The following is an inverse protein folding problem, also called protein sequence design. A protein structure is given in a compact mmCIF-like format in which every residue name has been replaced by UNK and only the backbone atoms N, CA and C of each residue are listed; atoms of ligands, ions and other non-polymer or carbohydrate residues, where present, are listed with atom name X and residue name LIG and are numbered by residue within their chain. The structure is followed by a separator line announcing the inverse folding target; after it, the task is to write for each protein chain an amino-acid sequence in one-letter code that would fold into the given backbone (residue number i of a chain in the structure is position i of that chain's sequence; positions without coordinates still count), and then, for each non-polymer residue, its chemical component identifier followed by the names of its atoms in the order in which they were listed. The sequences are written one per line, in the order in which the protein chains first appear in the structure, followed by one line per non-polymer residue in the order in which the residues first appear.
data_IF_323967070640
#
_entry.id   IF_323967070640
#
_cell.length_a   1.000
_cell.length_b   1.000
_cell.length_c   1.000
_cell.angle_alpha   90.00
_cell.angle_beta   90.00
_cell.angle_gamma   90.00
#
_symmetry.space_group_name_H-M   'P 1'
#
loop_
_entity.id
_entity.type
_entity.pdbx_description
1 polymer ?
#
# COMPACT_ATOMS: atom_id res chain seq x y z
N UNK A 1 -11.32 -6.47 24.86
CA UNK A 1 -11.22 -4.98 25.03
C UNK A 1 -10.99 -4.63 23.58
N UNK A 2 -12.04 -4.29 22.69
CA UNK A 2 -12.21 -4.06 21.38
C UNK A 2 -11.84 -2.98 20.84
N UNK A 3 -11.01 -2.49 20.58
CA UNK A 3 -10.30 -0.94 20.37
C UNK A 3 -10.63 -0.50 18.71
N UNK A 4 -11.30 -1.65 17.82
CA UNK A 4 -11.67 -1.80 15.82
C UNK A 4 -13.18 -1.74 16.26
N UNK A 5 -13.73 -0.40 16.97
CA UNK A 5 -15.28 -0.47 16.62
C UNK A 5 -15.61 -0.19 14.86
N UNK A 6 -16.09 -1.01 13.80
CA UNK A 6 -16.88 -0.63 12.69
C UNK A 6 -16.36 0.95 11.94
N UNK A 7 -15.05 1.26 11.79
CA UNK A 7 -14.70 2.58 10.98
C UNK A 7 -13.78 1.89 10.06
N UNK A 8 -13.72 0.87 9.29
CA UNK A 8 -12.91 0.63 8.05
C UNK A 8 -13.18 1.66 7.43
N UNK A 9 -12.36 2.61 7.81
CA UNK A 9 -12.09 3.97 6.79
C UNK A 9 -11.62 3.33 5.23
N UNK A 10 -13.07 3.47 4.46
CA UNK A 10 -12.90 3.22 3.41
C UNK A 10 -11.68 4.12 2.56
N UNK A 11 -10.12 3.79 2.84
CA UNK A 11 -9.40 4.41 1.74
C UNK A 11 -9.34 4.13 0.39
N UNK A 12 -10.48 3.87 0.09
CA UNK A 12 -10.76 3.78 -1.20
C UNK A 12 -10.79 4.96 -2.31
N UNK A 13 -10.65 6.07 -1.86
CA UNK A 13 -10.62 7.03 -2.20
C UNK A 13 -8.68 8.24 -1.71
N UNK A 14 -8.03 7.74 -1.52
CA UNK A 14 -6.54 8.16 -1.44
C UNK A 14 -6.06 8.63 -2.37
N UNK A 15 -6.31 10.09 -2.97
CA UNK A 15 -5.73 10.32 -4.86
C UNK A 15 -4.05 10.56 -4.20
N UNK A 16 -3.71 10.39 -3.11
CA UNK A 16 -2.18 10.54 -2.87
C UNK A 16 -1.72 9.83 -1.56
N UNK A 17 -0.41 9.26 -1.77
CA UNK A 17 0.52 8.57 -0.60
C UNK A 17 0.90 9.78 0.67
N UNK A 18 0.84 10.57 0.46
CA UNK A 18 0.63 11.85 1.32
C UNK A 18 -0.64 12.28 2.41
N UNK A 19 -2.09 12.45 1.38
CA UNK A 19 -3.16 12.44 1.86
C UNK A 19 -3.32 10.87 2.78
N UNK A 20 -3.10 10.03 2.28
CA UNK A 20 -2.96 8.44 2.90
C UNK A 20 -2.22 8.71 4.49
N UNK A 21 -1.09 9.34 4.33
CA UNK A 21 -0.35 9.40 5.84
C UNK A 21 -1.01 10.48 6.58
N UNK A 22 -1.44 11.81 6.08
CA UNK A 22 -1.74 12.69 6.92
C UNK A 22 -4.07 12.61 7.03
N UNK A 23 -4.28 12.04 6.73
CA UNK A 23 -6.05 11.17 7.27
C UNK A 23 -5.56 10.31 8.85
N UNK A 24 -4.38 9.18 8.20
CA UNK A 24 -3.80 8.29 9.34
C UNK A 24 -3.00 8.74 10.75
N UNK A 25 -1.99 9.87 10.37
CA UNK A 25 -1.54 10.31 11.54
C UNK A 25 -3.12 11.70 12.42
N UNK A 26 -3.76 12.38 11.42
CA UNK A 26 -5.20 12.19 12.30
C UNK A 26 -5.72 11.54 13.13
N UNK A 27 -6.08 10.66 12.59
CA UNK A 27 -7.26 9.29 13.37
C UNK A 27 -6.01 8.90 14.64
N UNK A 28 -5.07 8.28 14.39
CA UNK A 28 -4.44 7.47 15.00
C UNK A 28 -2.83 8.83 16.48
N UNK A 29 -3.58 10.14 16.01
CA UNK A 29 -3.15 11.05 16.96
C UNK A 29 -1.80 11.20 17.09
N UNK A 30 -0.83 10.28 16.03
CA UNK A 30 0.76 9.93 16.25
C UNK A 30 1.44 10.29 14.90
N UNK A 31 2.64 10.33 15.17
CA UNK A 31 3.92 10.01 14.06
C UNK A 31 3.46 8.26 13.57
N UNK A 32 3.62 8.24 12.06
CA UNK A 32 3.45 7.00 11.81
C UNK A 32 4.15 7.26 10.44
N UNK A 33 4.08 5.71 9.83
CA UNK A 33 5.22 5.29 9.20
C UNK A 33 4.43 4.33 8.24
N UNK A 34 4.46 5.00 6.55
CA UNK A 34 3.52 4.05 6.04
C UNK A 34 5.08 3.46 5.20
N UNK A 35 4.69 2.13 5.31
CA UNK A 35 5.46 0.86 4.08
C UNK A 35 5.30 0.89 3.15
N UNK A 36 6.05 1.06 1.89
CA UNK A 36 6.07 1.14 0.33
C UNK A 36 6.19 -0.17 -0.06
N UNK A 37 6.09 -1.16 -0.67
CA UNK A 37 6.92 -1.91 -1.19
C UNK A 37 7.15 -1.94 -2.71
N UNK A 38 8.25 -2.08 -3.33
CA UNK A 38 8.38 -2.25 -4.63
C UNK A 38 8.40 -3.96 -5.24
N UNK A 39 7.30 -3.27 -6.59
CA UNK A 39 6.54 -4.61 -7.44
C UNK A 39 7.65 -5.40 -8.14
N UNK A 40 8.67 -6.09 -7.66
CA UNK A 40 10.02 -6.65 -8.28
C UNK A 40 9.87 -7.66 -9.01
N UNK A 41 9.10 -8.13 -8.59
CA UNK A 41 8.52 -9.79 -9.01
C UNK A 41 6.88 -10.73 -8.74
N UNK A 42 6.31 -11.89 -9.00
CA UNK A 42 4.97 -12.20 -8.92
C UNK A 42 5.20 -12.33 -6.88
N UNK A 43 6.41 -13.42 -6.58
CA UNK A 43 6.34 -13.80 -5.32
C UNK A 43 6.89 -12.33 -4.46
N UNK A 44 7.58 -11.30 -4.43
CA UNK A 44 7.64 -9.99 -3.87
C UNK A 44 6.12 -9.40 -3.21
N UNK A 45 5.25 -9.62 -5.06
CA UNK A 45 3.77 -9.05 -4.31
C UNK A 45 2.51 -10.43 -3.45
N UNK A 46 2.69 -11.34 -4.00
CA UNK A 46 2.32 -12.59 -2.91
C UNK A 46 2.79 -12.30 -1.90
N UNK A 47 4.08 -12.37 -1.00
CA UNK A 47 4.35 -11.99 0.13
C UNK A 47 3.81 -10.88 0.65
N UNK A 48 4.16 -9.94 0.23
CA UNK A 48 3.21 -8.68 0.43
C UNK A 48 2.05 -8.90 1.43
N UNK A 49 0.86 -9.41 0.26
CA UNK A 49 -0.24 -9.03 0.37
C UNK A 49 -0.76 -10.23 1.36
N UNK A 50 0.40 -11.24 1.34
CA UNK A 50 0.22 -12.22 2.96
C UNK A 50 0.31 -11.91 4.03
N UNK A 51 1.67 -11.12 3.92
CA UNK A 51 2.32 -10.05 5.44
C UNK A 51 0.92 -9.07 5.40
N UNK A 52 0.57 -8.36 4.84
CA UNK A 52 -0.20 -7.58 5.09
C UNK A 52 -1.71 -7.70 5.70
N UNK A 53 -2.03 -8.99 5.00
CA UNK A 53 -3.17 -9.59 5.66
C UNK A 53 -3.19 -10.18 6.88
N UNK A 54 -2.10 -10.48 7.61
CA UNK A 54 -1.12 -11.63 8.24
C UNK A 54 -1.56 -10.59 9.73
N UNK A 55 -1.68 -8.88 9.65
CA UNK A 55 -1.44 -8.25 10.84
C UNK A 55 -2.50 -7.03 10.31
N UNK A 56 -3.45 -7.28 9.50
CA UNK A 56 -4.89 -6.26 8.92
C UNK A 56 -4.21 -5.04 8.42
N UNK A 57 -2.92 -4.75 7.76
CA UNK A 57 -2.03 -3.78 7.72
C UNK A 57 -2.76 -3.44 6.35
N UNK A 58 -2.53 -1.82 5.70
CA UNK A 58 -2.67 -1.05 4.40
C UNK A 58 -1.41 -1.68 3.72
N UNK A 59 -1.94 -1.76 2.27
CA UNK A 59 -0.66 -2.40 1.37
C UNK A 59 -0.41 -0.74 0.51
N UNK A 60 0.51 -1.12 0.08
CA UNK A 60 0.78 0.53 -1.04
C UNK A 60 2.16 -0.25 -1.59
N UNK A 61 2.09 -0.24 -2.68
CA UNK A 61 3.20 -0.26 -3.74
C UNK A 61 3.95 0.73 -4.60
N UNK A 62 5.06 0.80 -4.39
CA UNK A 62 6.06 1.73 -5.30
C UNK A 62 6.84 1.20 -6.56
N UNK A 63 6.03 1.52 -7.38
CA UNK A 63 6.51 0.82 -8.74
C UNK A 63 7.45 2.38 -9.29
N UNK A 64 8.55 2.06 -10.10
CA UNK A 64 9.73 2.50 -10.77
C UNK A 64 9.00 2.14 -12.26
N UNK A 65 9.63 3.26 -13.01
CA UNK A 65 9.07 3.06 -14.67
C UNK A 65 10.47 1.94 -15.17
N UNK A 66 11.92 1.85 -14.66
CA UNK A 66 12.35 0.57 -14.79
C UNK A 66 11.47 -1.08 -14.69
N UNK A 67 11.00 -1.23 -13.24
CA UNK A 67 9.87 -2.03 -13.07
C UNK A 67 8.42 -2.04 -13.96
N UNK A 68 7.41 -1.19 -14.16
CA UNK A 68 6.61 -0.88 -14.62
C UNK A 68 6.36 0.31 -15.60
N UNK A 69 6.71 0.01 -16.78
CA UNK A 69 6.09 0.80 -18.04
C UNK A 69 4.87 0.86 -18.85
N UNK A 70 4.35 1.14 -20.26
CA UNK A 70 3.71 1.19 -21.10
C UNK A 70 3.86 0.08 -21.76
N UNK A 71 5.50 -0.47 -21.75
CA UNK A 71 5.95 -1.64 -22.55
C UNK A 71 6.59 -2.52 -21.63
N UNK A 72 6.17 -2.40 -20.66
CA UNK A 72 6.30 -3.68 -19.09
C UNK A 72 7.03 -3.53 -18.56
N UNK A 73 8.17 -2.92 -18.86
CA UNK A 73 9.65 -2.65 -18.19
C UNK A 73 10.46 -3.86 -17.76
N UNK A 74 11.13 -3.97 -16.84
CA UNK A 74 11.61 -5.46 -16.76
C UNK A 74 11.16 -6.57 -15.88
N UNK A 75 10.02 -6.18 -15.74
CA UNK A 75 9.08 -7.45 -14.55
C UNK A 75 7.94 -7.67 -15.86
N UNK A 76 8.22 -7.00 -16.95
CA UNK A 76 6.89 -7.58 -18.12
C UNK A 76 5.68 -6.77 -17.86
N UNK A 77 5.07 -6.09 -16.59
CA UNK A 77 3.80 -5.47 -15.98
C UNK A 77 3.84 -4.45 -16.70
N UNK A 78 2.40 -3.73 -17.16
CA UNK A 78 2.12 -2.54 -17.31
C UNK A 78 1.34 -2.45 -16.31
N UNK A 79 1.09 -0.67 -16.31
CA UNK A 79 -0.05 -0.05 -14.75
C UNK A 79 -1.70 -0.63 -15.08
N UNK A 80 -1.95 -1.41 -16.34
CA UNK A 80 -3.37 -1.61 -16.39
C UNK A 80 -3.74 -2.78 -15.89
#
# INVERSE_FOLDING_TARGET
MDIFNHNTFAFKEAKSAKSLLDAACKVLKRNITLLCISPISRETVVATLRAAKSINAPIIFAASLNQIDINGGYTGWTPK
#
